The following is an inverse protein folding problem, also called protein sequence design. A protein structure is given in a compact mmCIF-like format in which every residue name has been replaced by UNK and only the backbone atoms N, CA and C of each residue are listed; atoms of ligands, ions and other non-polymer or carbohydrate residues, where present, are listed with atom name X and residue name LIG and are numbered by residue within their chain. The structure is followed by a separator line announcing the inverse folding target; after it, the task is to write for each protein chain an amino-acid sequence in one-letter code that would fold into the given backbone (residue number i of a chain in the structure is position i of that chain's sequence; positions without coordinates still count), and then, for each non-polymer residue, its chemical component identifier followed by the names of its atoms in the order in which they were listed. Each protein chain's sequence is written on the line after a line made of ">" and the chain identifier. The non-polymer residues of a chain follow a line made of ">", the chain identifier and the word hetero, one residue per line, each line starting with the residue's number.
data_IF_723051226837
#
_entry.id   IF_723051226837
#
_cell.length_a   1.000
_cell.length_b   1.000
_cell.length_c   1.000
_cell.angle_alpha   90.00
_cell.angle_beta   90.00
_cell.angle_gamma   90.00
#
_symmetry.space_group_name_H-M   'P 1'
#
loop_
_entity.id
_entity.type
_entity.pdbx_description
1 polymer ?
#
# COMPACT_ATOMS: atom_id res chain seq x y z
N UNK A 1 2.91 -0.11 -22.43
CA UNK A 1 3.92 -0.39 -20.97
C UNK A 1 5.67 -0.74 -21.71
N UNK A 2 6.35 0.06 -21.62
CA UNK A 2 7.99 0.18 -21.99
C UNK A 2 8.74 -1.01 -21.59
N UNK A 3 8.23 -1.87 -20.36
CA UNK A 3 8.84 -2.88 -19.75
C UNK A 3 8.47 -4.14 -20.02
N UNK A 4 9.15 -5.57 -19.74
CA UNK A 4 8.26 -6.51 -19.81
C UNK A 4 7.44 -6.94 -18.91
N UNK A 5 7.01 -7.85 -18.96
CA UNK A 5 6.24 -8.49 -18.16
C UNK A 5 6.79 -8.88 -16.76
N UNK A 6 7.90 -9.33 -16.72
CA UNK A 6 9.12 -9.80 -15.73
C UNK A 6 9.67 -8.86 -15.07
N UNK A 7 10.18 -7.71 -15.46
CA UNK A 7 10.65 -6.41 -14.92
C UNK A 7 9.82 -6.10 -14.59
N UNK A 8 8.63 -5.74 -14.71
CA UNK A 8 7.61 -5.06 -14.00
C UNK A 8 7.53 -6.27 -12.70
N UNK A 9 7.22 -7.41 -12.59
CA UNK A 9 6.88 -8.28 -11.67
C UNK A 9 7.94 -8.44 -10.21
N UNK A 10 9.27 -8.09 -11.13
CA UNK A 10 10.10 -8.33 -10.53
C UNK A 10 10.45 -6.55 -9.24
N UNK A 11 9.86 -5.90 -10.52
CA UNK A 11 9.48 -4.46 -9.68
C UNK A 11 8.30 -3.82 -8.64
N UNK A 12 7.42 -4.75 -8.44
CA UNK A 12 6.17 -5.06 -7.41
C UNK A 12 6.52 -5.85 -6.43
N UNK A 13 7.24 -6.84 -6.65
CA UNK A 13 7.58 -7.63 -5.25
C UNK A 13 8.78 -7.01 -4.87
N UNK A 14 9.67 -6.28 -5.57
CA UNK A 14 10.85 -5.64 -4.50
C UNK A 14 10.54 -4.45 -4.04
N UNK A 15 9.54 -3.84 -4.71
CA UNK A 15 8.68 -2.45 -3.94
C UNK A 15 7.85 -3.12 -3.06
N UNK A 16 7.46 -3.90 -2.93
CA UNK A 16 6.28 -4.49 -1.67
C UNK A 16 7.19 -4.87 -0.81
N UNK A 17 8.24 -5.47 -0.97
CA UNK A 17 8.87 -5.71 -0.10
C UNK A 17 10.03 -5.13 0.79
N UNK A 18 10.36 -4.08 0.54
CA UNK A 18 10.77 -2.76 0.70
C UNK A 18 9.82 -2.00 1.41
N UNK A 19 8.75 -2.05 0.96
CA UNK A 19 7.31 -1.13 1.42
C UNK A 19 7.46 -2.03 2.99
N UNK A 20 6.91 -3.46 3.04
CA UNK A 20 6.57 -3.93 4.57
C UNK A 20 7.67 -3.64 5.46
N UNK A 21 9.29 -3.85 4.75
CA UNK A 21 10.31 -3.96 5.84
C UNK A 21 10.61 -2.41 6.22
N UNK A 22 9.89 -1.72 5.52
CA UNK A 22 9.89 -0.08 5.87
C UNK A 22 9.00 -0.16 7.08
N UNK A 23 7.26 -0.54 7.08
CA UNK A 23 6.33 -0.89 7.66
C UNK A 23 7.01 -1.34 9.29
N UNK A 24 7.62 -2.48 8.89
CA UNK A 24 7.45 -3.82 9.76
C UNK A 24 9.26 -2.83 10.85
N UNK A 25 10.06 -2.83 9.92
CA UNK A 25 11.61 -2.50 10.55
C UNK A 25 11.08 -1.09 11.45
N UNK A 26 10.69 -0.06 10.75
CA UNK A 26 10.31 1.56 11.64
C UNK A 26 9.37 1.06 12.78
N UNK A 27 8.39 0.21 12.35
CA UNK A 27 7.49 0.02 14.03
C UNK A 27 7.94 -0.80 15.03
N UNK A 28 8.92 -1.75 14.70
CA UNK A 28 9.98 -2.25 15.93
C UNK A 28 11.11 -1.14 16.12
N UNK A 29 11.81 -0.44 15.43
CA UNK A 29 12.59 0.82 15.94
C UNK A 29 12.10 1.75 16.87
N UNK A 30 10.52 2.15 16.48
CA UNK A 30 9.89 3.06 16.88
C UNK A 30 9.55 2.30 18.10
N UNK A 31 8.95 1.24 18.76
CA UNK A 31 8.73 0.38 19.83
C UNK A 31 9.92 0.97 20.64
N UNK A 32 11.14 0.15 20.36
CA UNK A 32 12.01 -0.21 21.14
C UNK A 32 12.57 1.28 21.55
N UNK A 33 12.69 2.86 20.80
CA UNK A 33 13.72 3.59 21.15
C UNK A 33 12.46 4.61 21.78
N UNK A 34 10.94 4.31 21.89
CA UNK A 34 9.80 5.43 22.28
C UNK A 34 9.78 5.52 23.64
N UNK A 35 10.44 4.77 24.49
CA UNK A 35 10.61 4.09 26.03
C UNK A 35 9.31 4.09 26.54
N UNK A 36 8.23 3.65 25.95
CA UNK A 36 6.57 2.93 26.12
C UNK A 36 5.69 3.56 25.39
N UNK A 37 6.06 4.97 25.15
CA UNK A 37 5.33 5.66 24.24
C UNK A 37 5.06 5.82 23.07
N UNK A 38 3.36 4.88 23.01
CA UNK A 38 2.79 4.69 22.00
C UNK A 38 2.48 5.83 20.65
N UNK A 39 2.17 6.98 21.12
CA UNK A 39 2.71 7.87 20.21
C UNK A 39 3.65 8.46 19.32
N UNK A 40 4.84 8.22 19.96
CA UNK A 40 6.05 8.80 19.32
C UNK A 40 6.58 7.30 18.54
N UNK A 41 6.21 6.30 19.20
CA UNK A 41 6.41 5.22 18.01
C UNK A 41 5.42 4.70 16.84
N UNK A 42 4.41 5.43 17.00
CA UNK A 42 3.37 5.57 15.67
C UNK A 42 4.03 6.80 15.35
N UNK A 43 4.29 7.85 15.27
CA UNK A 43 5.04 8.79 14.71
C UNK A 43 6.19 8.38 13.72
N UNK A 44 7.19 7.29 14.41
CA UNK A 44 7.97 7.37 13.89
C UNK A 44 7.97 6.13 12.61
N UNK A 45 7.12 5.35 13.09
CA UNK A 45 6.69 4.30 12.07
C UNK A 45 5.49 5.01 10.77
N UNK A 46 4.97 6.19 11.05
CA UNK A 46 4.14 7.12 10.21
C UNK A 46 5.29 7.64 8.88
N UNK A 47 6.16 8.10 9.66
CA UNK A 47 7.10 8.81 9.00
C UNK A 47 7.60 8.42 8.16
N UNK A 48 8.15 7.30 8.44
CA UNK A 48 9.10 6.24 7.69
C UNK A 48 8.22 5.50 6.47
N UNK A 49 7.16 5.40 6.80
CA UNK A 49 6.12 4.70 5.88
C UNK A 49 5.84 5.27 5.00
N UNK A 50 5.50 6.54 4.93
CA UNK A 50 5.23 7.86 4.22
C UNK A 50 6.46 8.41 2.92
N UNK A 51 7.59 8.07 3.86
CA UNK A 51 8.45 8.35 3.22
C UNK A 51 9.15 7.43 2.29
N UNK A 52 9.43 6.32 2.29
CA UNK A 52 9.15 5.02 2.11
C UNK A 52 8.41 5.06 0.64
N UNK A 53 7.29 5.20 0.69
CA UNK A 53 6.26 5.15 -0.31
C UNK A 53 6.83 6.13 -1.27
N UNK A 54 6.95 7.36 -0.90
CA UNK A 54 7.46 8.67 -2.04
C UNK A 54 8.72 8.09 -2.71
N UNK A 55 9.50 7.40 -2.11
CA UNK A 55 10.54 6.82 -2.59
C UNK A 55 10.62 5.76 -3.61
N UNK A 56 9.68 4.33 -3.03
CA UNK A 56 9.41 3.63 -3.96
C UNK A 56 8.57 3.84 -5.18
N UNK A 57 7.80 4.73 -5.01
CA UNK A 57 6.51 5.01 -6.19
C UNK A 57 7.84 5.85 -7.33
N UNK A 58 7.91 6.76 -6.87
CA UNK A 58 9.45 7.26 -7.93
C UNK A 58 10.32 6.65 -8.20
N UNK A 59 10.37 5.41 -7.90
CA UNK A 59 11.58 4.81 -8.54
C UNK A 59 11.27 3.65 -9.16
N UNK A 60 9.47 2.99 -8.89
CA UNK A 60 9.24 1.78 -9.39
C UNK A 60 8.11 2.37 -10.21
N UNK A 61 7.39 3.31 -10.09
CA UNK A 61 6.56 4.05 -11.12
C UNK A 61 6.45 3.85 -12.50
N UNK A 62 7.59 4.24 -12.93
CA UNK A 62 8.12 4.09 -14.76
C UNK A 62 8.62 2.59 -15.02
N UNK A 63 8.59 1.56 -13.97
CA UNK A 63 8.52 0.16 -14.50
C UNK A 63 7.70 -0.79 -14.34
N UNK A 64 6.90 -0.58 -13.70
CA UNK A 64 5.69 -1.52 -13.54
C UNK A 64 4.02 -0.30 -12.69
N UNK A 65 4.36 0.50 -12.97
CA UNK A 65 3.18 2.00 -12.40
C UNK A 65 3.59 1.45 -10.26
N UNK A 66 4.26 0.97 -10.06
CA UNK A 66 4.23 0.83 -8.45
C UNK A 66 3.02 0.82 -7.62
N UNK A 67 2.21 0.03 -8.40
CA UNK A 67 1.06 -0.69 -7.47
C UNK A 67 1.54 -1.00 -6.05
N UNK A 68 2.37 -1.83 -5.99
CA UNK A 68 2.84 -2.35 -4.44
C UNK A 68 1.46 -2.76 -3.73
N UNK A 69 0.49 -3.41 -4.30
CA UNK A 69 -0.72 -3.01 -3.51
C UNK A 69 -2.15 -3.77 -4.33
N UNK A 70 -2.44 -4.91 -3.75
CA UNK A 70 -3.27 -5.46 -4.67
C UNK A 70 -4.59 -4.82 -4.91
N UNK A 71 -5.07 -4.11 -3.96
CA UNK A 71 -6.15 -3.46 -3.59
C UNK A 71 -6.29 -1.94 -5.31
N UNK A 72 -4.43 -1.63 -4.77
CA UNK A 72 -5.23 -0.69 -6.38
C UNK A 72 -4.84 -1.56 -7.27
N UNK A 73 -4.15 -2.23 -7.29
CA UNK A 73 -3.90 -3.15 -8.66
C UNK A 73 -5.16 -3.96 -9.11
N UNK A 74 -6.39 -4.06 -8.33
CA UNK A 74 -7.90 -4.55 -8.74
C UNK A 74 -8.31 -3.25 -9.11
N UNK A 75 -8.49 -2.18 -8.62
CA UNK A 75 -9.00 -1.02 -9.03
C UNK A 75 -8.59 -0.91 -10.13
N UNK A 76 -7.05 -0.70 -10.95
CA UNK A 76 -6.79 -0.56 -11.88
C UNK A 76 -7.16 -1.36 -13.37
N UNK A 77 -6.95 -2.74 -12.76
CA UNK A 77 -7.66 -3.90 -13.24
C UNK A 77 -9.28 -3.34 -14.46
N UNK A 78 -9.98 -3.09 -12.97
CA UNK A 78 -11.41 -2.37 -13.10
C UNK A 78 -11.39 -1.22 -14.15
N UNK A 79 -10.49 -0.48 -14.16
CA UNK A 79 -10.22 0.54 -15.14
C UNK A 79 -9.71 0.42 -16.35
N UNK A 80 -8.94 -0.91 -16.67
CA UNK A 80 -8.67 -1.43 -17.82
C UNK A 80 -7.11 -0.94 -18.14
N UNK A 81 -6.89 -0.19 -17.13
CA UNK A 81 -5.42 0.06 -16.80
C UNK A 81 -4.18 -1.15 -17.24
N UNK A 82 -4.74 -2.61 -16.22
CA UNK A 82 -3.77 -3.27 -16.67
C UNK A 82 -4.57 -4.45 -16.77
N UNK A 83 -4.53 -5.64 -17.51
CA UNK A 83 -5.01 -6.54 -18.13
C UNK A 83 -5.05 -7.45 -16.97
N UNK A 84 -6.43 -8.28 -16.91
CA UNK A 84 -6.18 -9.19 -15.37
C UNK A 84 -5.69 -10.67 -15.11
N UNK A 85 -4.85 -11.04 -16.30
CA UNK A 85 -3.97 -11.72 -16.13
C UNK A 85 -2.76 -11.24 -15.47
N UNK A 86 -2.36 -10.53 -16.04
CA UNK A 86 -1.01 -9.31 -15.17
C UNK A 86 -1.36 -8.82 -14.11
N UNK A 87 -2.54 -8.38 -13.88
CA UNK A 87 -3.31 -8.01 -12.28
C UNK A 87 -3.39 -9.46 -11.16
N UNK A 88 -3.59 -10.52 -11.67
CA UNK A 88 -3.56 -11.70 -11.24
C UNK A 88 -1.66 -12.20 -10.23
N UNK A 89 -0.84 -12.04 -11.70
CA UNK A 89 0.48 -11.86 -11.46
C UNK A 89 1.17 -11.00 -10.73
N UNK A 90 0.67 -9.82 -10.58
CA UNK A 90 1.19 -8.65 -9.75
C UNK A 90 0.97 -8.62 -8.32
N UNK A 91 -0.58 -9.46 -7.71
CA UNK A 91 -1.43 -9.53 -6.47
C UNK A 91 -0.21 -10.83 -6.38
N UNK A 92 0.00 -11.62 -6.78
CA UNK A 92 0.94 -13.06 -6.13
C UNK A 92 2.36 -12.51 -5.87
N UNK A 93 2.76 -11.39 -6.66
CA UNK A 93 4.24 -11.00 -6.51
C UNK A 93 4.44 -10.04 -5.47
N UNK A 94 3.73 -9.20 -5.22
CA UNK A 94 3.14 -7.64 -4.09
C UNK A 94 2.92 -8.64 -2.61
N UNK A 95 1.95 -10.48 -3.16
CA UNK A 95 1.67 -10.85 -1.53
C UNK A 95 3.17 -11.29 -1.22
N UNK A 96 3.91 -12.32 -2.29
CA UNK A 96 4.84 -12.80 -1.75
C UNK A 96 5.96 -11.69 -1.46
N UNK A 97 6.27 -10.47 -1.87
CA UNK A 97 7.19 -9.35 -1.89
C UNK A 97 7.01 -8.92 -0.21
N UNK A 98 5.78 -8.88 -0.14
CA UNK A 98 5.01 -8.25 1.32
C UNK A 98 5.87 -9.53 2.36
N UNK A 99 5.56 -10.66 2.11
CA UNK A 99 6.15 -11.46 3.08
C UNK A 99 7.55 -11.72 3.36
N UNK A 100 7.94 -11.47 2.34
CA UNK A 100 9.86 -11.47 1.93
C UNK A 100 10.08 -10.30 2.82
N UNK A 101 9.45 -8.70 3.10
CA UNK A 101 9.75 -7.62 3.31
C UNK A 101 9.66 -7.91 4.95
N UNK A 102 8.34 -8.54 5.46
CA UNK A 102 8.34 -8.69 6.73
C UNK A 102 9.60 -9.93 7.70
N UNK A 103 9.94 -10.97 6.68
CA UNK A 103 11.18 -11.81 7.26
C UNK A 103 12.72 -10.97 7.14
N UNK A 104 12.56 -10.17 6.28
CA UNK A 104 13.57 -8.85 5.94
C UNK A 104 13.83 -8.19 7.27
N UNK A 105 12.84 -7.61 7.54
CA UNK A 105 12.53 -6.66 8.77
C UNK A 105 13.08 -7.56 9.95
N UNK A 106 12.40 -8.59 10.24
CA UNK A 106 12.65 -9.24 12.02
C UNK A 106 13.99 -9.95 11.32
N UNK A 107 15.12 -10.46 10.24
CA UNK A 107 16.04 -10.44 10.50
C UNK A 107 16.89 -9.42 10.99
N UNK A 108 16.85 -7.90 9.72
CA UNK A 108 17.44 -7.08 10.87
C UNK A 108 17.44 -6.80 11.69
N UNK A 109 16.84 -7.02 12.59
CA UNK A 109 16.17 -6.70 13.98
C UNK A 109 16.92 -7.75 14.67
N UNK A 110 17.34 -9.03 14.81
CA UNK A 110 17.76 -10.28 15.44
C UNK A 110 16.61 -10.96 15.68
N UNK A 111 15.08 -10.42 15.02
CA UNK A 111 13.85 -11.47 15.67
C UNK A 111 13.87 -12.67 14.96
N UNK A 112 13.10 -14.03 15.24
CA UNK A 112 13.04 -15.17 14.27
C UNK A 112 12.48 -14.48 13.25
N UNK A 113 13.23 -15.53 11.94
CA UNK A 113 12.15 -15.06 10.27
C UNK A 113 10.85 -14.58 10.54
N UNK A 114 9.67 -15.30 11.43
CA UNK A 114 8.40 -15.29 11.22
C UNK A 114 7.80 -15.42 12.94
N UNK A 115 6.84 -14.80 13.28
CA UNK A 115 5.72 -14.59 14.21
C UNK A 115 4.60 -14.78 14.32
N UNK A 116 3.72 -15.22 14.42
CA UNK A 116 2.46 -15.41 14.26
C UNK A 116 2.14 -14.01 14.99
N UNK A 117 1.27 -12.73 14.44
CA UNK A 117 0.80 -12.32 15.60
C UNK A 117 -0.72 -12.42 16.28
N UNK A 118 -0.21 -12.22 17.47
CA UNK A 118 -1.20 -12.03 18.78
C UNK A 118 -2.29 -11.00 18.29
N UNK A 119 -1.49 -10.00 17.92
CA UNK A 119 -2.49 -8.11 17.65
C UNK A 119 -3.60 -8.42 17.33
N UNK A 120 -4.71 -8.35 18.42
CA UNK A 120 -5.96 -8.40 18.00
C UNK A 120 -6.21 -6.85 17.10
N UNK A 121 -6.97 -6.79 15.99
CA UNK A 121 -7.18 -5.82 15.27
C UNK A 121 -9.07 -6.26 15.37
N UNK A 122 -9.86 -6.64 16.17
CA UNK A 122 -10.88 -7.26 16.11
C UNK A 122 -12.19 -5.68 16.18
N UNK A 123 -13.38 -5.66 15.27
CA UNK A 123 -14.45 -4.92 15.60
C UNK A 123 -14.34 -4.07 14.18
N UNK A 124 -15.70 -3.59 14.48
CA UNK A 124 -16.38 -2.82 13.24
C UNK A 124 -15.97 -1.49 12.93
N UNK A 125 -15.60 -0.60 13.87
CA UNK A 125 -14.17 0.52 13.94
C UNK A 125 -13.52 0.22 13.10
N UNK A 126 -12.51 -1.06 13.26
CA UNK A 126 -11.46 -1.25 12.61
C UNK A 126 -11.26 -1.53 11.02
N UNK A 127 -13.01 -2.33 11.08
CA UNK A 127 -13.24 -2.53 9.74
C UNK A 127 -13.55 -1.52 8.70
N UNK A 128 -14.47 -0.75 9.64
CA UNK A 128 -14.83 0.66 8.55
C UNK A 128 -14.13 1.66 8.62
N UNK A 129 -12.67 1.64 9.43
CA UNK A 129 -11.41 2.05 8.97
C UNK A 129 -10.67 1.99 8.03
N UNK A 130 -10.66 0.92 7.69
CA UNK A 130 -10.20 0.39 6.58
C UNK A 130 -10.76 0.44 5.42
N UNK A 131 -12.10 0.62 5.54
CA UNK A 131 -12.77 1.30 4.16
C UNK A 131 -12.41 2.55 4.08
N UNK A 132 -12.15 3.23 4.72
CA UNK A 132 -12.40 5.35 4.38
C UNK A 132 -10.60 5.04 3.89
N UNK A 133 -9.95 4.15 4.78
CA UNK A 133 -8.20 4.08 4.39
C UNK A 133 -7.76 4.15 3.14
N UNK A 134 -8.53 2.78 2.48
CA UNK A 134 -8.34 2.47 1.48
C UNK A 134 -9.27 2.95 -0.02
N UNK A 135 -10.34 3.99 0.74
CA UNK A 135 -11.27 4.85 -0.25
C UNK A 135 -10.60 6.02 -0.60
N UNK A 136 -10.47 6.70 0.50
CA UNK A 136 -9.26 7.54 0.47
C UNK A 136 -7.94 7.69 -0.05
N UNK A 137 -7.47 6.32 -0.05
CA UNK A 137 -6.20 6.01 -0.77
C UNK A 137 -6.32 6.15 -2.57
N UNK A 138 -7.19 5.47 -2.56
CA UNK A 138 -7.74 5.75 -4.06
C UNK A 138 -8.10 6.87 -5.17
N UNK A 139 -9.33 7.27 -4.20
CA UNK A 139 -9.19 8.76 -4.73
C UNK A 139 -8.13 9.34 -4.76
N UNK A 140 -7.49 9.52 -4.03
CA UNK A 140 -6.17 10.44 -4.24
C UNK A 140 -4.97 9.98 -5.41
N UNK A 141 -5.44 8.77 -5.44
CA UNK A 141 -4.27 8.14 -7.02
C UNK A 141 -5.50 8.47 -7.99
N UNK A 142 -6.53 8.30 -7.65
CA UNK A 142 -7.41 8.47 -9.07
C UNK A 142 -7.45 9.93 -9.20
N UNK A 143 -7.87 10.48 -8.38
CA UNK A 143 -7.44 12.39 -8.34
C UNK A 143 -5.91 12.78 -9.13
N UNK A 144 -5.34 12.44 -7.91
CA UNK A 144 -3.44 12.92 -9.02
C UNK A 144 -3.65 12.20 -10.19
N UNK A 145 -3.47 10.84 -10.50
CA UNK A 145 -2.51 10.14 -11.75
C UNK A 145 -3.78 10.83 -13.16
N UNK A 146 -4.87 11.59 -13.00
CA UNK A 146 -5.85 12.16 -14.10
C UNK A 146 -5.69 13.46 -13.99
N UNK A 147 -5.36 13.88 -12.63
CA UNK A 147 -4.84 15.71 -13.00
C UNK A 147 -3.84 16.05 -12.80
N UNK A 148 -3.15 15.32 -12.08
CA UNK A 148 -1.48 16.20 -11.71
C UNK A 148 -0.91 14.85 -11.27
N UNK A 149 -0.21 13.68 -12.07
CA UNK A 149 0.83 12.55 -12.57
C UNK A 149 1.74 12.48 -11.62
N UNK A 150 2.43 13.96 -11.92
CA UNK A 150 3.92 14.19 -11.51
C UNK A 150 3.62 14.02 -9.65
N UNK A 151 2.61 14.54 -8.93
CA UNK A 151 2.60 14.56 -7.74
C UNK A 151 1.75 13.24 -6.60
N UNK A 152 1.46 12.17 -7.62
CA UNK A 152 1.13 10.77 -7.11
C UNK A 152 1.95 10.11 -6.19
N UNK A 153 3.29 10.59 -6.53
CA UNK A 153 4.15 9.80 -5.01
C UNK A 153 3.97 10.62 -3.85
N UNK A 154 3.96 12.03 -4.45
CA UNK A 154 4.07 12.67 -2.86
C UNK A 154 2.46 12.97 -1.89
N UNK A 155 1.54 12.71 -3.09
CA UNK A 155 0.08 12.90 -2.56
C UNK A 155 -0.10 11.32 -1.40
N UNK A 156 0.63 10.29 -1.90
CA UNK A 156 0.27 9.02 -1.56
C UNK A 156 0.57 8.33 -0.16
N UNK A 157 1.98 9.35 -0.47
CA UNK A 157 2.87 8.96 0.69
C UNK A 157 2.32 9.76 2.00
N UNK A 158 2.08 11.23 1.37
CA UNK A 158 1.55 12.45 2.68
C UNK A 158 -0.37 11.79 3.32
N UNK A 159 -0.79 11.06 1.97
CA UNK A 159 -1.92 10.56 2.94
C UNK A 159 -2.05 9.24 3.65
N UNK A 160 -1.51 8.13 3.40
CA UNK A 160 -0.57 7.49 4.46
C UNK A 160 -0.52 8.09 5.27
N UNK A 161 0.65 9.08 5.44
CA UNK A 161 1.20 9.55 6.45
C UNK A 161 -0.11 10.06 7.47
N UNK A 162 -0.62 11.04 6.79
CA UNK A 162 -2.08 11.29 8.00
C UNK A 162 -3.05 10.01 7.89
N UNK A 163 -3.55 9.15 7.31
CA UNK A 163 -4.46 7.95 7.61
C UNK A 163 -3.75 7.27 8.71
N UNK A 164 -2.65 6.88 9.45
CA UNK A 164 -2.41 6.50 10.35
C UNK A 164 -2.69 7.10 11.35
N UNK A 165 -3.00 8.32 11.45
CA UNK A 165 -3.15 9.29 12.76
C UNK A 165 -5.07 9.12 12.43
N UNK A 166 -5.60 9.70 11.43
CA UNK A 166 -7.10 9.84 11.73
C UNK A 166 -8.05 8.90 11.70
N UNK A 167 -7.46 6.84 11.32
CA UNK A 167 -8.37 6.01 11.03
C UNK A 167 -7.72 5.10 12.15
N UNK A 168 -8.56 4.50 13.12
CA UNK A 168 -8.60 3.63 14.25
C UNK A 168 -7.47 2.11 13.89
N UNK A 169 -7.26 2.20 12.43
CA UNK A 169 -6.69 0.88 12.43
C UNK A 169 -5.28 0.79 12.06
N UNK A 170 -5.16 2.63 11.92
CA UNK A 170 -3.33 3.06 11.94
C UNK A 170 -3.44 2.61 10.00
N UNK A 171 -4.39 2.36 9.31
CA UNK A 171 -4.43 2.48 8.07
C UNK A 171 -3.45 1.82 7.06
N UNK A 172 -4.15 0.29 7.16
CA UNK A 172 -3.06 -0.85 6.83
C UNK A 172 -3.17 -0.49 4.87
N UNK A 173 -4.41 -0.31 4.73
CA UNK A 173 -5.13 -0.21 3.18
C UNK A 173 -4.55 -0.88 1.69
N UNK A 174 -4.11 -1.89 2.59
CA UNK A 174 -3.22 -2.76 1.31
C UNK A 174 -3.38 -4.30 1.62
N UNK A 175 -4.36 -5.31 0.98
CA UNK A 175 -3.97 -6.31 1.08
C UNK A 175 -2.75 -7.30 1.43
N UNK A 176 -1.56 -6.96 0.97
CA UNK A 176 -0.34 -7.62 0.84
C UNK A 176 0.52 -7.30 2.33
N UNK A 177 0.24 -6.06 2.55
CA UNK A 177 0.58 -5.31 3.73
C UNK A 177 0.15 -6.24 4.69
N UNK A 178 -1.32 -6.50 4.81
CA UNK A 178 -2.45 -6.69 6.31
C UNK A 178 -1.85 -8.16 6.31
N UNK A 179 -1.55 -9.27 4.69
CA UNK A 179 -0.99 -10.54 5.04
C UNK A 179 0.53 -10.39 5.58
N UNK A 180 1.26 -9.48 5.15
CA UNK A 180 2.31 -9.76 5.48
C UNK A 180 2.67 -10.05 7.41
N UNK A 181 1.96 -8.38 7.58
CA UNK A 181 1.81 -8.38 8.62
C UNK A 181 1.33 -8.99 9.71
N UNK A 182 0.73 -10.39 9.54
CA UNK A 182 -0.09 -11.19 10.66
C UNK A 182 0.78 -12.35 10.84
N UNK A 183 2.03 -12.40 10.02
CA UNK A 183 3.58 -12.88 10.10
C UNK A 183 4.57 -12.56 11.19
N UNK A 184 4.13 -11.00 11.43
CA UNK A 184 5.26 -10.14 12.50
C UNK A 184 4.18 -9.77 13.96
N UNK A 185 5.08 -10.77 15.19
CA UNK A 185 4.10 -10.49 16.29
C UNK A 185 5.15 -9.24 16.92
N UNK A 186 4.96 -8.10 16.19
CA UNK A 186 5.42 -6.52 16.68
C UNK A 186 4.72 -5.41 16.15
N UNK A 187 4.61 -4.25 16.86
CA UNK A 187 4.15 -3.49 16.85
C UNK A 187 3.10 -3.15 15.91
N UNK A 188 3.85 -3.06 14.79
CA UNK A 188 2.98 -3.40 13.50
C UNK A 188 2.07 -4.39 13.14
N UNK A 189 1.57 -5.72 13.97
CA UNK A 189 1.16 -6.83 13.97
C UNK A 189 -0.57 -6.68 13.64
N UNK A 190 -1.09 -8.07 12.99
CA UNK A 190 -2.22 -8.16 12.99
C UNK A 190 -2.67 -9.57 13.14
N UNK A 191 -3.56 -10.27 14.42
CA UNK A 191 -3.81 -11.40 14.05
C UNK A 191 -4.40 -12.15 12.97
N UNK A 192 -4.21 -13.19 12.92
CA UNK A 192 -4.58 -13.87 11.08
C UNK A 192 -6.29 -13.94 11.19
N UNK A 193 -6.90 -13.70 12.19
CA UNK A 193 -8.29 -14.04 11.88
C UNK A 193 -8.95 -12.91 11.55
N UNK A 194 -8.31 -11.75 11.87
CA UNK A 194 -8.95 -10.31 11.51
C UNK A 194 -8.80 -9.53 10.21
N UNK A 195 -7.63 -11.05 9.23
CA UNK A 195 -6.95 -10.47 8.23
C UNK A 195 -7.83 -10.55 6.97
N UNK A 196 -8.81 -11.64 7.10
CA UNK A 196 -9.95 -11.24 5.77
C UNK A 196 -11.21 -9.87 6.34
N UNK A 197 -11.65 -9.60 7.20
CA UNK A 197 -12.31 -8.44 7.08
C UNK A 197 -12.08 -7.25 6.68
N UNK A 198 -10.44 -7.21 7.24
CA UNK A 198 -9.16 -5.92 6.12
C UNK A 198 -9.27 -5.85 5.19
N UNK A 199 -9.48 -7.09 4.01
CA UNK A 199 -9.11 -7.45 2.50
C UNK A 199 -10.15 -7.42 2.53
N UNK A 200 -11.16 -7.41 2.99
CA UNK A 200 -12.94 -7.34 2.77
C UNK A 200 -13.03 -5.65 2.35
N UNK A 201 -12.68 -5.03 3.64
CA UNK A 201 -13.34 -3.21 3.76
C UNK A 201 -12.21 -2.88 3.10
N UNK A 202 -10.98 -3.12 2.66
CA UNK A 202 -9.86 -2.75 1.68
C UNK A 202 -10.58 -2.41 0.32
N UNK A 203 -11.00 -3.44 -0.60
CA UNK A 203 -11.21 -3.79 -1.68
C UNK A 203 -12.41 -3.29 -1.67
N UNK A 204 -13.49 -3.35 -0.82
CA UNK A 204 -14.92 -2.40 -0.74
C UNK A 204 -14.47 -1.31 -1.35
N UNK A 205 -13.81 -0.39 -0.32
CA UNK A 205 -13.02 0.81 -0.12
C UNK A 205 -12.79 1.03 -2.00
N UNK A 206 -11.57 0.67 -1.80
CA UNK A 206 -11.01 0.41 -3.51
C UNK A 206 -12.08 0.48 -4.45
N UNK A 207 -13.36 0.34 -4.63
CA UNK A 207 -14.13 -0.30 -5.38
C UNK A 207 -15.01 0.96 -5.11
N UNK A 208 -15.38 1.44 -4.12
CA UNK A 208 -16.24 2.44 -3.89
C UNK A 208 -15.49 3.85 -4.25
N UNK A 209 -14.52 4.40 -3.80
CA UNK A 209 -13.74 5.55 -4.48
C UNK A 209 -13.40 4.89 -5.99
N UNK A 210 -13.31 4.08 -6.62
CA UNK A 210 -12.99 4.04 -7.89
C UNK A 210 -14.63 4.17 -9.12
N UNK A 211 -15.49 3.74 -8.59
CA UNK A 211 -16.97 4.39 -9.42
C UNK A 211 -17.18 5.50 -8.85
N UNK A 212 -16.77 6.40 -7.70
CA UNK A 212 -17.15 7.50 -7.56
C UNK A 212 -16.36 8.03 -8.23
N UNK A 213 -14.93 7.71 -9.07
CA UNK A 213 -14.04 8.99 -9.64
C UNK A 213 -14.37 8.68 -10.94
N UNK A 214 -15.04 7.19 -11.50
CA UNK A 214 -15.77 7.44 -12.87
C UNK A 214 -16.60 8.24 -13.17
N UNK A 215 -17.82 8.69 -11.68
CA UNK A 215 -18.60 9.99 -11.99
C UNK A 215 -18.09 11.17 -11.96
N UNK A 216 -17.52 11.82 -10.90
CA UNK A 216 -16.71 12.48 -11.15
C UNK A 216 -15.32 13.19 -12.32
N UNK A 217 -15.01 12.53 -12.52
CA UNK A 217 -13.90 12.87 -13.67
C UNK A 217 -14.08 11.86 -15.35
N UNK A 218 -15.13 11.67 -15.93
CA UNK A 218 -15.78 10.86 -17.04
C UNK A 218 -15.21 11.02 -18.29
N UNK A 219 -14.44 12.02 -18.45
CA UNK A 219 -13.88 12.31 -19.97
C UNK A 219 -12.37 12.21 -20.20
N UNK A 220 -11.60 12.05 -19.27
CA UNK A 220 -9.78 11.79 -19.50
C UNK A 220 -9.61 10.46 -20.06
N UNK A 221 -9.49 10.75 -21.63
CA UNK A 221 -8.80 9.60 -22.05
C UNK A 221 -7.71 8.84 -21.00
N UNK A 222 -7.80 7.97 -20.60
CA UNK A 222 -7.25 6.93 -19.74
C UNK A 222 -5.37 6.99 -20.05
N UNK A 223 -4.91 7.49 -18.82
CA UNK A 223 -3.50 7.27 -18.85
C UNK A 223 -3.53 6.15 -18.25
N UNK A 224 -2.80 5.30 -18.46
CA UNK A 224 -1.81 4.31 -17.59
C UNK A 224 -1.94 5.19 -16.58
N UNK A 225 -1.82 4.61 -14.76
CA UNK A 225 -1.40 5.35 -13.70
C UNK A 225 -0.16 5.86 -13.23
N UNK A 226 0.93 6.09 -14.71
CA UNK A 226 2.06 6.56 -14.85
C UNK A 226 2.47 6.67 -16.45
N UNK A 227 1.37 7.44 -17.37
CA UNK A 227 1.87 7.55 -18.61
C UNK A 227 2.79 9.23 -18.69
N UNK A 228 3.89 9.40 -18.63
CA UNK A 228 4.13 10.98 -18.57
C UNK A 228 3.11 11.83 -19.96
N UNK A 229 3.24 13.18 -19.44
CA UNK A 229 2.26 13.76 -20.29
C UNK A 229 3.04 13.97 -21.71
N UNK A 230 1.78 13.56 -22.49
CA UNK A 230 2.54 14.04 -24.18
C UNK A 230 2.77 15.34 -23.67
N UNK A 231 4.24 15.34 -24.17
CA UNK A 231 4.70 16.46 -25.04
C UNK A 231 3.74 17.47 -25.62
N UNK A 232 3.64 18.45 -25.36
CA UNK A 232 3.31 19.40 -26.09
C UNK A 232 3.71 20.36 -27.30
N UNK A 233 3.98 19.69 -28.21
CA UNK A 233 4.57 20.68 -29.35
C UNK A 233 4.70 21.77 -29.23
N UNK A 234 5.28 22.55 -29.06
CA UNK A 234 5.44 24.32 -28.65
C UNK A 234 5.85 24.04 -31.24
#
# INVERSE_FOLDING_TARGET
>A
MKFNLRARLTAEFVGSAFLVAAVVGSGIMGERLAGGNVAIALLANTIATGAALVALILTFAPISGAHLNPAVTVADAIEHGIAWPDALAYIAVQCAGGVAGAIIAHLMFGLRWYSVSTHSRHGWSLVLSEFIATFGLLSVIWGCSRLHSAAVPFAVGSYITAAYWFTASTSFANPAVTIARCLSNTFTGIQPVDVPLFIGAQLAGALAATLLFRWLVPNLTRPSIFEPPLEQEI
#
